data_IF_932605944783
#
_entry.id   IF_932605944783
#
_cell.length_a   1.000
_cell.length_b   1.000
_cell.length_c   1.000
_cell.angle_alpha   90.00
_cell.angle_beta   90.00
_cell.angle_gamma   90.00
#
_symmetry.space_group_name_H-M   'P 1'
#
loop_
_entity.id
_entity.type
_entity.pdbx_description
1 polymer ?
#
# COMPACT_ATOMS: atom_id res chain seq x y z
N UNK A 1 -25.59 -11.73 -3.08
CA UNK A 1 -25.37 -11.56 -4.20
C UNK A 1 -25.53 -10.12 -3.45
N UNK A 2 -24.78 -9.30 -4.20
CA UNK A 2 -24.80 -7.61 -3.62
C UNK A 2 -25.89 -7.10 -3.76
N UNK A 3 -26.90 -7.28 -2.93
CA UNK A 3 -28.18 -6.56 -2.79
C UNK A 3 -28.42 -5.38 -2.16
N UNK A 4 -28.35 -4.14 -2.78
CA UNK A 4 -28.73 -3.02 -1.87
C UNK A 4 -30.15 -3.32 -1.22
N UNK A 5 -30.05 -3.25 0.03
CA UNK A 5 -31.33 -3.45 0.93
C UNK A 5 -32.22 -1.88 1.69
N UNK A 6 -31.11 -0.76 2.00
CA UNK A 6 -31.28 0.65 1.80
C UNK A 6 -30.80 1.66 1.46
N UNK A 7 -31.04 2.79 0.98
CA UNK A 7 -30.31 3.82 0.83
C UNK A 7 -30.83 4.83 1.38
N UNK A 8 -29.85 5.87 1.32
CA UNK A 8 -30.21 7.39 2.82
C UNK A 8 -28.95 8.61 2.29
N UNK A 9 -29.35 9.19 2.26
CA UNK A 9 -29.06 10.50 2.05
C UNK A 9 -28.34 11.48 3.56
N UNK A 10 -27.78 12.30 3.97
CA UNK A 10 -27.39 12.95 5.24
C UNK A 10 -27.50 14.01 3.97
N UNK A 11 -27.52 15.57 4.10
CA UNK A 11 -27.24 16.74 4.22
C UNK A 11 -26.22 17.28 5.03
N UNK A 12 -26.02 18.65 5.22
CA UNK A 12 -25.18 19.16 5.97
C UNK A 12 -25.73 18.20 7.41
N UNK A 13 -24.76 17.77 7.71
CA UNK A 13 -24.65 16.81 9.23
C UNK A 13 -23.46 17.19 10.21
N UNK A 14 -23.80 17.01 11.36
CA UNK A 14 -22.17 17.25 12.28
C UNK A 14 -21.96 16.08 13.20
N UNK A 15 -23.20 15.13 13.23
CA UNK A 15 -23.17 14.30 14.29
C UNK A 15 -24.04 12.82 14.34
N UNK A 16 -23.63 11.09 13.77
CA UNK A 16 -24.31 10.74 13.50
C UNK A 16 -24.66 9.90 14.82
N UNK A 17 -25.53 9.78 15.69
CA UNK A 17 -25.19 9.00 17.24
C UNK A 17 -25.13 7.50 16.90
N UNK A 18 -24.16 6.79 17.86
CA UNK A 18 -24.00 5.37 17.94
C UNK A 18 -24.51 4.84 17.55
N UNK A 19 -24.53 3.43 16.74
CA UNK A 19 -25.52 2.66 16.01
C UNK A 19 -24.57 1.43 15.74
N UNK A 20 -25.90 0.45 15.22
CA UNK A 20 -25.21 -0.77 14.59
C UNK A 20 -26.35 -1.25 13.48
N UNK A 21 -25.81 -2.08 12.76
CA UNK A 21 -26.69 -2.86 11.64
C UNK A 21 -26.44 -4.21 11.38
N UNK A 22 -27.10 -4.76 10.84
CA UNK A 22 -26.83 -6.32 10.58
C UNK A 22 -26.29 -6.52 9.00
N UNK A 23 -26.00 -5.26 8.31
CA UNK A 23 -25.64 -5.10 6.81
C UNK A 23 -23.94 -4.53 6.78
N UNK A 24 -23.76 -4.87 5.57
CA UNK A 24 -22.69 -3.89 5.41
C UNK A 24 -22.99 -2.79 5.07
N UNK A 25 -22.25 -1.45 5.53
CA UNK A 25 -22.58 0.16 5.25
C UNK A 25 -21.18 0.37 4.48
N UNK A 26 -21.88 1.21 3.37
CA UNK A 26 -20.90 1.75 2.40
C UNK A 26 -21.56 3.46 2.79
N UNK A 27 -20.63 4.24 2.72
CA UNK A 27 -20.86 5.41 2.81
C UNK A 27 -19.85 6.62 2.26
N UNK A 28 -20.60 6.87 1.02
CA UNK A 28 -19.61 7.70 0.22
C UNK A 28 -19.81 9.54 0.74
N UNK A 29 -18.96 9.84 0.87
CA UNK A 29 -18.60 11.22 1.20
C UNK A 29 -19.18 12.19 0.76
N UNK A 30 -19.86 13.03 -0.14
CA UNK A 30 -19.94 13.56 -1.20
C UNK A 30 -19.48 14.73 -1.09
N UNK A 31 -19.60 15.89 0.07
CA UNK A 31 -18.55 17.04 0.70
C UNK A 31 -18.29 16.84 2.12
N UNK A 32 -17.53 17.72 2.25
CA UNK A 32 -16.81 18.21 3.99
C UNK A 32 -15.65 17.20 4.24
N UNK A 33 -15.93 16.78 5.74
CA UNK A 33 -14.78 15.86 6.05
C UNK A 33 -15.53 15.82 7.43
N UNK A 34 -15.08 14.28 8.69
CA UNK A 34 -15.27 13.66 9.40
C UNK A 34 -14.12 12.78 9.95
N UNK A 35 -15.04 12.32 11.38
CA UNK A 35 -14.27 10.87 12.07
C UNK A 35 -15.38 9.99 11.96
N UNK A 36 -15.41 8.53 11.28
CA UNK A 36 -16.08 7.92 12.37
C UNK A 36 -15.50 6.90 13.50
N UNK A 37 -16.52 6.94 14.46
CA UNK A 37 -16.14 6.64 15.51
C UNK A 37 -16.41 4.89 15.61
N UNK A 38 -14.95 3.93 15.95
CA UNK A 38 -15.70 2.76 16.71
C UNK A 38 -14.95 2.68 18.05
N UNK A 39 -15.12 1.67 18.47
CA UNK A 39 -14.59 0.81 20.14
C UNK A 39 -13.39 1.19 20.55
N UNK A 40 -12.56 0.62 19.27
CA UNK A 40 -11.15 0.44 19.58
C UNK A 40 -10.20 1.74 18.25
N UNK A 41 -11.02 2.48 17.31
CA UNK A 41 -10.38 3.20 16.68
C UNK A 41 -11.38 4.21 16.26
N UNK A 42 -10.59 5.06 15.76
CA UNK A 42 -11.42 6.00 14.26
C UNK A 42 -10.69 6.63 13.53
N UNK A 43 -11.74 6.30 12.32
CA UNK A 43 -10.90 6.47 10.87
C UNK A 43 -11.89 8.24 10.45
N UNK A 44 -10.60 8.52 9.98
CA UNK A 44 -10.55 10.13 9.39
C UNK A 44 -11.23 10.11 8.08
N UNK A 45 -12.11 10.44 7.32
CA UNK A 45 -12.25 10.61 5.97
C UNK A 45 -12.79 11.72 5.67
N UNK A 46 -12.64 12.48 4.14
CA UNK A 46 -13.00 13.11 3.37
C UNK A 46 -13.73 13.16 2.18
N UNK A 47 -14.28 14.50 1.54
CA UNK A 47 -15.28 14.25 0.41
C UNK A 47 -14.59 13.62 -0.49
N UNK A 48 -14.99 12.59 -1.26
CA UNK A 48 -14.90 11.63 -2.10
C UNK A 48 -14.31 9.83 -1.99
N UNK A 49 -14.46 10.15 -0.45
CA UNK A 49 -13.72 8.85 0.45
C UNK A 49 -14.62 8.28 0.83
N UNK A 50 -14.68 6.51 0.45
CA UNK A 50 -15.79 6.14 0.98
C UNK A 50 -15.57 5.09 2.23
N UNK A 51 -16.27 5.03 3.38
CA UNK A 51 -15.97 4.60 4.43
C UNK A 51 -16.68 3.07 4.21
N UNK A 52 -15.80 1.93 4.69
CA UNK A 52 -17.02 0.93 4.78
C UNK A 52 -16.73 0.24 6.21
N UNK A 53 -18.15 0.03 6.38
CA UNK A 53 -18.58 -0.53 7.27
C UNK A 53 -18.99 -1.69 7.79
N UNK A 54 -18.10 -2.90 8.40
CA UNK A 54 -18.40 -4.34 8.52
C UNK A 54 -20.12 -4.37 9.01
N UNK A 55 -21.05 -5.54 8.48
CA UNK A 55 -21.93 -5.40 9.85
C UNK A 55 -21.53 -5.73 11.31
N UNK A 56 -22.92 -5.34 12.12
CA UNK A 56 -22.47 -5.36 13.41
C UNK A 56 -21.36 -5.04 14.01
N UNK A 57 -20.94 -3.81 13.52
CA UNK A 57 -19.65 -2.94 13.92
C UNK A 57 -20.38 -1.93 14.63
N UNK A 58 -20.42 -1.54 15.80
CA UNK A 58 -20.86 -0.41 16.70
C UNK A 58 -20.55 0.61 16.10
N UNK A 59 -20.84 1.91 15.63
CA UNK A 59 -20.22 3.08 15.42
C UNK A 59 -20.89 3.99 15.30
N UNK A 60 -20.32 5.35 15.55
CA UNK A 60 -20.72 6.91 15.20
C UNK A 60 -20.22 7.50 14.25
N UNK A 61 -20.79 8.86 13.96
CA UNK A 61 -19.92 9.63 12.99
C UNK A 61 -19.70 11.24 13.63
N UNK A 62 -18.50 12.04 13.52
CA UNK A 62 -18.86 13.66 14.22
C UNK A 62 -17.98 13.81 13.25
N UNK A 63 -18.42 15.62 13.28
CA UNK A 63 -17.59 16.87 12.29
C UNK A 63 -17.60 17.89 12.79
N UNK A 64 -16.45 18.50 12.93
CA UNK A 64 -16.27 19.96 13.39
C UNK A 64 -17.01 21.11 12.18
N UNK A 65 -16.97 20.70 11.31
CA UNK A 65 -17.29 21.15 9.72
C UNK A 65 -18.25 21.15 9.33
N UNK A 66 -19.29 19.79 9.59
CA UNK A 66 -20.19 18.87 8.99
C UNK A 66 -19.57 18.30 7.68
N UNK A 67 -20.50 17.39 6.98
CA UNK A 67 -20.37 16.70 6.06
C UNK A 67 -21.66 16.56 5.34
N UNK A 68 -21.70 15.77 4.16
CA UNK A 68 -22.60 15.54 2.95
C UNK A 68 -22.40 13.72 2.49
N UNK A 69 -23.36 13.08 2.69
CA UNK A 69 -23.18 11.62 1.96
C UNK A 69 -24.25 11.21 1.56
N UNK A 70 -23.83 10.01 0.94
CA UNK A 70 -24.93 9.23 0.51
C UNK A 70 -24.18 7.52 0.95
N UNK A 71 -25.58 6.81 1.67
CA UNK A 71 -25.21 5.59 2.45
C UNK A 71 -25.89 4.46 1.80
N UNK A 72 -25.58 3.36 1.74
CA UNK A 72 -26.04 2.61 1.19
C UNK A 72 -25.61 1.18 2.15
N UNK A 73 -26.48 -0.05 2.27
CA UNK A 73 -26.51 -1.32 3.05
C UNK A 73 -26.52 -2.20 1.99
N UNK A 74 -25.40 -2.69 1.96
CA UNK A 74 -25.53 -4.50 1.11
C UNK A 74 -25.60 -5.53 1.91
N UNK A 75 -26.56 -6.44 1.90
CA UNK A 75 -26.84 -7.68 1.95
C UNK A 75 -25.49 -8.37 1.70
N UNK A 76 -25.27 -9.70 2.21
CA UNK A 76 -24.27 -10.74 1.74
C UNK A 76 -22.84 -10.23 0.54
N UNK A 77 -22.54 -8.84 0.88
CA UNK A 77 -21.50 -7.92 0.15
C UNK A 77 -20.04 -9.51 0.39
N UNK A 78 -19.52 -9.14 -1.22
CA UNK A 78 -18.35 -9.70 -1.16
C UNK A 78 -17.46 -8.75 -0.68
N UNK A 79 -17.60 -7.93 -0.12
CA UNK A 79 -16.76 -6.59 0.18
C UNK A 79 -16.81 -6.84 1.99
N UNK A 80 -16.81 -8.32 2.04
CA UNK A 80 -17.12 -8.42 3.55
C UNK A 80 -15.33 -8.57 4.18
N UNK A 81 -15.41 -7.40 4.97
CA UNK A 81 -13.71 -7.78 6.01
C UNK A 81 -14.32 -7.69 7.42
N UNK A 82 -13.71 -8.02 8.25
CA UNK A 82 -13.92 -7.88 9.75
C UNK A 82 -13.59 -6.63 10.18
N UNK A 83 -13.14 -5.80 9.68
CA UNK A 83 -12.51 -5.01 9.99
C UNK A 83 -13.03 -2.73 9.34
N UNK A 84 -13.60 -1.76 9.84
CA UNK A 84 -13.77 -0.94 8.83
C UNK A 84 -12.75 -0.53 8.38
N UNK A 85 -12.65 0.33 7.21
CA UNK A 85 -11.51 0.62 6.13
C UNK A 85 -12.01 1.80 5.12
N UNK A 86 -11.32 2.68 4.79
CA UNK A 86 -11.59 3.92 4.17
C UNK A 86 -10.75 3.32 2.26
N UNK A 87 -11.71 4.04 1.64
CA UNK A 87 -11.19 3.57 0.30
C UNK A 87 -11.29 5.26 -0.34
N UNK A 88 -10.19 5.76 -0.91
CA UNK A 88 -9.75 6.99 -1.12
C UNK A 88 -10.42 7.40 -2.27
N UNK A 89 -10.13 8.55 -2.53
CA UNK A 89 -11.58 9.39 -3.58
C UNK A 89 -11.39 8.55 -5.20
N UNK A 90 -11.98 8.79 -5.82
CA UNK A 90 -12.50 8.19 -7.50
C UNK A 90 -12.50 9.47 -8.11
N UNK A 91 -11.28 9.34 -8.79
CA UNK A 91 -10.55 10.68 -9.50
C UNK A 91 -11.57 10.72 -10.60
N UNK A 92 -11.83 9.84 -11.34
CA UNK A 92 -13.05 9.78 -12.25
C UNK A 92 -14.59 9.77 -12.16
N UNK A 93 -14.64 10.31 -10.71
CA UNK A 93 -16.43 10.35 -10.12
C UNK A 93 -17.28 9.41 -10.65
N UNK A 94 -16.72 7.93 -10.98
CA UNK A 94 -17.62 6.92 -11.25
C UNK A 94 -18.45 6.71 -9.83
N UNK A 95 -17.78 6.46 -9.23
CA UNK A 95 -18.47 5.66 -7.71
C UNK A 95 -19.88 6.78 -7.27
N UNK A 96 -19.13 7.57 -7.29
CA UNK A 96 -20.12 9.27 -6.69
C UNK A 96 -21.21 8.77 -7.26
N UNK A 97 -21.43 8.78 -9.35
CA UNK A 97 -22.50 8.67 -10.21
C UNK A 97 -23.45 7.33 -9.87
N UNK A 98 -22.49 6.37 -9.70
CA UNK A 98 -23.24 5.13 -9.46
C UNK A 98 -23.83 4.94 -7.67
N UNK A 99 -23.28 5.68 -6.61
CA UNK A 99 -23.88 5.59 -5.86
C UNK A 99 -24.95 7.21 -5.58
N UNK A 100 -24.86 7.58 -6.46
CA UNK A 100 -26.30 8.98 -6.98
C UNK A 100 -27.19 8.14 -7.31
N UNK A 101 -26.57 7.07 -8.64
CA UNK A 101 -28.02 6.78 -9.48
C UNK A 101 -28.40 5.57 -8.34
N UNK A 102 -28.01 4.93 -7.77
CA UNK A 102 -28.51 4.44 -6.67
C UNK A 102 -29.36 4.66 -5.81
N UNK A 103 -29.46 6.20 -5.17
CA UNK A 103 -30.38 7.01 -4.56
C UNK A 103 -31.69 7.32 -5.30
N UNK A 104 -31.18 7.41 -6.39
CA UNK A 104 -32.45 7.76 -7.47
C UNK A 104 -33.23 6.79 -7.78
N UNK A 105 -32.88 5.28 -8.04
CA UNK A 105 -33.62 4.43 -8.49
C UNK A 105 -34.26 4.09 -7.33
N UNK A 106 -33.40 4.04 -5.96
CA UNK A 106 -33.79 3.61 -4.47
C UNK A 106 -35.23 4.54 -4.22
N UNK A 107 -35.15 5.91 -4.44
CA UNK A 107 -36.62 6.48 -4.41
C UNK A 107 -37.86 6.34 -5.64
N UNK A 108 -36.93 5.87 -6.66
CA UNK A 108 -37.94 6.13 -7.97
C UNK A 108 -39.04 4.72 -7.72
N UNK A 109 -39.60 3.81 -8.69
CA UNK A 109 -40.87 3.11 -9.05
C UNK A 109 -40.29 1.94 -8.85
N UNK A 110 -41.28 1.06 -8.35
CA UNK A 110 -40.90 -0.03 -7.77
C UNK A 110 -40.14 -0.82 -8.89
N UNK A 111 -40.69 -0.50 -10.30
CA UNK A 111 -40.31 -1.44 -11.13
C UNK A 111 -38.21 -1.11 -11.43
N UNK A 112 -38.48 0.03 -11.68
CA UNK A 112 -36.89 0.47 -11.27
C UNK A 112 -36.33 -0.24 -10.30
N UNK A 113 -36.81 0.16 -9.42
CA UNK A 113 -35.92 -0.53 -8.19
C UNK A 113 -35.77 -1.90 -8.04
N UNK A 114 -36.77 -2.30 -8.63
CA UNK A 114 -36.59 -4.29 -8.62
C UNK A 114 -35.42 -4.73 -9.84
N UNK A 115 -35.57 -3.92 -10.72
CA UNK A 115 -34.52 -3.96 -11.81
C UNK A 115 -32.94 -3.72 -12.06
N UNK A 116 -33.09 -2.16 -11.61
CA UNK A 116 -31.96 -1.48 -11.85
C UNK A 116 -30.96 -1.59 -10.09
N UNK A 117 -31.87 -1.32 -9.35
CA UNK A 117 -31.00 -1.29 -7.93
C UNK A 117 -30.28 -2.55 -7.60
N UNK A 118 -30.35 -4.00 -7.90
CA UNK A 118 -29.09 -5.17 -8.02
C UNK A 118 -27.80 -5.08 -8.56
N UNK A 119 -28.20 -4.32 -9.65
CA UNK A 119 -26.81 -3.87 -10.96
C UNK A 119 -26.13 -2.99 -10.29
N UNK A 120 -26.79 -1.82 -9.69
CA UNK A 120 -25.66 -1.18 -9.05
C UNK A 120 -25.22 -1.45 -7.83
N UNK A 121 -26.18 -2.47 -6.92
CA UNK A 121 -25.30 -2.99 -5.91
C UNK A 121 -23.63 -3.95 -6.49
N UNK A 122 -24.08 -5.05 -7.08
CA UNK A 122 -22.98 -5.48 -7.98
C UNK A 122 -22.03 -4.78 -8.63
N UNK A 123 -22.19 -3.68 -9.08
CA UNK A 123 -21.37 -2.85 -9.80
C UNK A 123 -20.29 -1.90 -8.20
N UNK A 124 -20.99 -1.56 -7.35
CA UNK A 124 -20.28 -0.85 -6.36
C UNK A 124 -19.56 -1.49 -5.79
N UNK A 125 -20.02 -3.12 -5.17
CA UNK A 125 -19.59 -4.13 -4.89
C UNK A 125 -18.25 -4.48 -5.37
N UNK A 126 -18.12 -4.96 -7.00
CA UNK A 126 -17.22 -5.10 -7.74
C UNK A 126 -16.06 -4.24 -7.80
N UNK A 127 -16.29 -3.23 -7.93
CA UNK A 127 -15.49 -1.71 -8.00
C UNK A 127 -14.84 -1.80 -6.99
N UNK A 128 -15.62 -1.68 -5.44
CA UNK A 128 -14.60 -1.48 -4.36
C UNK A 128 -14.14 -2.54 -4.03
N UNK A 129 -14.41 -4.16 -4.38
CA UNK A 129 -13.00 -4.65 -3.94
C UNK A 129 -12.09 -4.73 -4.58
N UNK A 130 -12.17 -4.57 -6.04
CA UNK A 130 -11.39 -4.07 -6.60
C UNK A 130 -9.95 -2.93 -6.31
N UNK A 131 -10.78 -2.24 -5.76
CA UNK A 131 -9.81 -0.97 -5.14
C UNK A 131 -9.41 -1.65 -4.33
N UNK A 132 -9.72 -2.12 -3.10
CA UNK A 132 -10.14 -2.32 -1.66
C UNK A 132 -8.42 -3.38 -1.42
N UNK A 133 -8.24 -4.53 -2.92
CA UNK A 133 -7.22 -5.32 -3.23
C UNK A 133 -6.32 -4.60 -3.55
N UNK A 134 -6.47 -3.58 -4.30
CA UNK A 134 -5.40 -2.72 -4.97
C UNK A 134 -4.62 -1.82 -3.79
N UNK A 135 -5.07 -0.96 -3.08
CA UNK A 135 -4.53 -0.68 -1.86
C UNK A 135 -4.47 -1.49 -1.00
N UNK A 136 -4.62 -2.76 -0.61
CA UNK A 136 -4.23 -3.57 0.32
C UNK A 136 -3.00 -4.34 -0.02
N UNK A 137 -2.67 -4.03 -1.40
CA UNK A 137 -1.17 -4.64 -2.00
C UNK A 137 -0.79 -3.83 -2.00
N UNK A 138 -0.45 -2.44 -2.22
CA UNK A 138 0.14 -1.34 -2.18
C UNK A 138 0.89 -1.76 -0.65
N UNK A 139 0.29 -1.64 0.07
CA UNK A 139 0.48 -1.32 1.70
C UNK A 139 1.43 -2.23 2.22
N UNK A 140 0.72 -4.06 1.69
CA UNK A 140 1.88 -4.94 2.21
C UNK A 140 3.31 -4.68 1.37
N UNK A 141 3.58 -4.63 0.07
CA UNK A 141 4.51 -4.46 -0.44
C UNK A 141 5.21 -2.91 0.40
N UNK A 142 5.00 -2.14 0.46
CA UNK A 142 5.32 -1.20 1.20
C UNK A 142 5.94 -1.73 2.58
N UNK A 143 5.07 -2.50 3.13
CA UNK A 143 5.73 -2.73 4.89
C UNK A 143 6.94 -3.96 4.27
N UNK A 144 6.18 -4.70 3.17
CA UNK A 144 8.10 -5.73 2.67
C UNK A 144 9.52 -4.64 2.34
N UNK A 145 8.60 -3.65 1.71
CA UNK A 145 9.82 -3.19 1.18
C UNK A 145 10.93 -1.92 2.15
N UNK A 146 10.00 -1.72 3.03
CA UNK A 146 10.67 -0.72 4.54
C UNK A 146 11.43 -1.99 5.59
N UNK A 147 10.63 -3.24 5.41
CA UNK A 147 11.54 -3.94 6.36
C UNK A 147 12.57 -4.95 6.01
N UNK A 148 12.72 -4.78 4.40
CA UNK A 148 13.69 -5.21 4.02
C UNK A 148 15.23 -4.01 3.94
N UNK A 149 14.65 -2.83 3.66
CA UNK A 149 15.35 -1.58 3.54
C UNK A 149 16.06 -1.67 5.03
N UNK A 150 15.38 -1.56 6.05
CA UNK A 150 15.57 -1.23 7.37
C UNK A 150 16.93 -2.57 7.71
N UNK A 151 16.79 -3.81 7.31
CA UNK A 151 17.27 -4.78 7.59
C UNK A 151 18.65 -5.57 6.56
N UNK A 152 18.28 -4.85 5.37
CA UNK A 152 19.17 -5.80 4.31
C UNK A 152 20.41 -6.02 4.72
N UNK A 153 21.03 -4.96 5.45
CA UNK A 153 23.19 -5.00 5.83
C UNK A 153 23.22 -6.24 6.98
N UNK A 154 22.13 -6.65 7.53
CA UNK A 154 22.20 -7.95 8.23
C UNK A 154 22.37 -9.25 7.58
N UNK A 155 23.65 -9.81 8.12
CA UNK A 155 23.88 -11.35 7.71
C UNK A 155 22.91 -12.34 8.26
N UNK A 156 22.50 -12.04 9.42
CA UNK A 156 21.63 -12.70 10.17
C UNK A 156 20.00 -12.64 10.08
N UNK A 157 19.68 -11.75 9.39
CA UNK A 157 18.21 -11.22 8.90
C UNK A 157 17.51 -12.56 7.80
N UNK A 158 16.42 -12.66 8.42
CA UNK A 158 15.73 -14.15 8.07
C UNK A 158 14.30 -13.18 7.16
N UNK A 159 14.38 -13.02 5.98
CA UNK A 159 13.45 -12.71 5.03
C UNK A 159 12.18 -13.94 5.09
N UNK A 160 11.92 -15.04 5.62
CA UNK A 160 11.40 -15.72 5.39
C UNK A 160 10.83 -15.42 6.88
N UNK A 161 11.27 -15.62 7.95
CA UNK A 161 11.25 -15.66 9.45
C UNK A 161 9.94 -14.36 9.41
N UNK A 162 10.16 -12.85 8.66
CA UNK A 162 9.45 -11.97 8.80
C UNK A 162 8.22 -12.35 7.85
N UNK A 163 8.41 -12.74 6.59
CA UNK A 163 7.06 -13.24 5.95
C UNK A 163 5.81 -13.70 6.42
N UNK A 164 6.40 -14.68 7.58
CA UNK A 164 5.61 -15.97 8.60
C UNK A 164 4.64 -14.69 9.27
N UNK A 165 5.05 -13.55 9.91
CA UNK A 165 4.45 -13.14 10.76
C UNK A 165 3.52 -11.90 10.44
N UNK A 166 3.23 -11.92 8.97
CA UNK A 166 2.22 -10.73 8.07
C UNK A 166 1.20 -12.29 7.87
N UNK A 167 -0.24 -11.68 8.30
CA UNK A 167 -1.58 -12.92 8.04
C UNK A 167 -1.61 -12.80 6.52
N UNK A 168 -0.86 -13.74 5.87
CA UNK A 168 -0.24 -13.94 4.60
C UNK A 168 -0.04 -14.91 3.83
N UNK A 169 -0.34 -15.96 3.30
CA UNK A 169 0.85 -17.19 3.13
C UNK A 169 2.14 -16.69 2.21
N UNK A 170 3.36 -17.05 2.42
CA UNK A 170 4.77 -16.74 1.78
C UNK A 170 4.63 -16.65 -0.11
N UNK A 171 3.38 -17.64 -0.39
CA UNK A 171 3.23 -17.46 -1.99
C UNK A 171 2.63 -16.42 -2.54
N UNK A 172 1.57 -16.08 -1.80
CA UNK A 172 0.82 -15.13 -2.04
C UNK A 172 1.63 -13.55 -1.94
N UNK A 173 2.40 -13.52 -0.78
CA UNK A 173 3.26 -12.48 -0.36
C UNK A 173 4.61 -12.03 -2.02
N UNK A 174 4.64 -13.31 -2.37
CA UNK A 174 6.00 -13.31 -3.41
C UNK A 174 5.14 -12.77 -4.52
N UNK A 175 3.95 -13.16 -4.50
CA UNK A 175 3.53 -12.97 -5.74
C UNK A 175 3.02 -11.70 -6.25
N UNK A 176 2.35 -11.15 -5.29
CA UNK A 176 1.71 -9.41 -4.89
C UNK A 176 3.43 -8.38 -5.15
N UNK A 177 4.54 -8.80 -4.51
CA UNK A 177 5.73 -7.70 -4.36
C UNK A 177 6.24 -7.78 -5.91
N UNK A 178 6.08 -9.17 -6.46
CA UNK A 178 6.93 -9.43 -7.61
C UNK A 178 5.94 -8.81 -8.76
N UNK A 179 4.28 -8.55 -8.88
CA UNK A 179 3.74 -7.91 -9.49
C UNK A 179 3.77 -6.72 -9.28
N UNK A 180 4.16 -5.70 -8.76
CA UNK A 180 4.40 -4.38 -8.42
C UNK A 180 5.63 -4.02 -8.03
N UNK A 181 6.65 -4.86 -7.97
CA UNK A 181 7.91 -4.59 -8.04
C UNK A 181 8.84 -4.95 -9.32
N UNK A 182 8.30 -5.65 -9.85
CA UNK A 182 9.08 -6.76 -10.81
C UNK A 182 10.16 -8.27 -10.30
N UNK A 183 10.32 -7.52 -9.14
CA UNK A 183 11.28 -8.51 -8.36
C UNK A 183 9.90 -9.96 -7.34
N UNK A 184 10.95 -10.83 -6.97
CA UNK A 184 10.51 -11.38 -5.77
C UNK A 184 11.06 -10.62 -4.60
N UNK A 185 10.91 -10.66 -3.56
CA UNK A 185 11.34 -10.38 -2.13
C UNK A 185 12.67 -10.70 -1.63
N UNK A 186 12.68 -11.61 -2.12
CA UNK A 186 14.28 -12.48 -2.08
C UNK A 186 15.21 -11.47 -3.31
N UNK A 187 14.97 -11.63 -4.67
CA UNK A 187 15.69 -11.11 -5.48
C UNK A 187 15.57 -9.47 -5.00
N UNK A 188 14.98 -8.71 -4.69
CA UNK A 188 14.81 -6.96 -3.79
C UNK A 188 15.82 -7.48 -3.13
N UNK A 189 15.85 -8.16 -2.14
CA UNK A 189 16.98 -7.79 -1.00
C UNK A 189 18.22 -7.86 -1.33
N UNK A 190 18.01 -9.28 -2.23
CA UNK A 190 19.77 -9.05 -2.63
C UNK A 190 20.22 -7.95 -3.48
N UNK A 191 19.41 -7.69 -4.16
CA UNK A 191 20.08 -6.18 -4.81
C UNK A 191 19.99 -5.02 -4.28
N UNK A 192 19.40 -4.88 -3.03
CA UNK A 192 19.72 -3.75 -2.58
C UNK A 192 21.44 -3.97 -1.63
N UNK A 193 21.53 -5.42 -1.15
CA UNK A 193 22.76 -5.84 -0.63
C UNK A 193 24.04 -5.67 -1.54
N UNK A 194 23.47 -5.73 -3.07
CA UNK A 194 24.30 -5.45 -4.22
C UNK A 194 24.96 -4.23 -4.79
N UNK A 195 23.69 -3.90 -4.15
CA UNK A 195 23.84 -1.83 -4.74
C UNK A 195 24.36 -1.17 -3.14
N UNK A 196 24.70 -1.55 -2.55
CA UNK A 196 25.20 -1.24 -1.48
C UNK A 196 26.45 -1.63 -1.35
N UNK A 197 27.01 -3.02 -1.51
CA UNK A 197 28.27 -3.44 -1.81
C UNK A 197 29.08 -2.96 -3.20
N UNK A 198 28.36 -2.46 -4.29
CA UNK A 198 28.76 -1.79 -4.90
C UNK A 198 29.44 -0.35 -4.82
N UNK A 199 28.72 0.70 -4.01
CA UNK A 199 29.15 1.58 -3.56
C UNK A 199 30.21 1.79 -2.26
N UNK A 200 29.84 0.79 -1.56
CA UNK A 200 31.33 0.42 -0.47
C UNK A 200 32.49 -0.10 -1.26
N UNK A 201 32.37 -0.55 -2.29
CA UNK A 201 33.74 -1.19 -3.11
C UNK A 201 34.29 0.01 -3.94
N UNK A 202 33.55 1.04 -4.45
CA UNK A 202 33.95 1.61 -5.16
C UNK A 202 34.10 3.37 -3.85
N UNK A 203 33.80 3.16 -3.27
CA UNK A 203 34.59 4.32 -2.05
C UNK A 203 35.58 3.71 -1.33
N UNK A 204 36.01 2.15 -1.47
CA UNK A 204 37.27 1.91 -0.85
C UNK A 204 38.33 2.30 -1.46
N UNK A 205 38.71 2.61 -2.59
CA UNK A 205 39.76 2.68 -3.65
C UNK A 205 40.57 1.68 -3.93
N UNK A 206 39.62 0.32 -4.00
CA UNK A 206 40.50 -0.60 -4.20
C UNK A 206 40.52 -1.60 -2.85
N UNK A 207 41.15 -0.65 -1.46
CA UNK A 207 41.52 -1.07 -0.02
C UNK A 207 40.46 -1.39 0.54
N UNK A 208 40.90 -2.56 1.33
CA UNK A 208 40.28 -3.35 2.10
C UNK A 208 39.83 -4.74 1.59
N UNK A 209 39.34 -5.35 2.23
CA UNK A 209 38.79 -7.23 2.29
C UNK A 209 37.36 -7.26 1.22
N UNK A 210 37.37 -7.50 0.21
CA UNK A 210 36.35 -7.97 -0.50
C UNK A 210 35.35 -8.95 0.67
N UNK A 211 35.98 -10.05 1.45
CA UNK A 211 34.82 -10.69 2.44
C UNK A 211 34.32 -9.42 3.33
N UNK A 212 35.25 -8.58 4.03
CA UNK A 212 34.86 -7.76 4.84
C UNK A 212 33.38 -6.64 4.06
N UNK A 213 33.25 -6.26 3.18
CA UNK A 213 32.74 -5.75 2.47
C UNK A 213 31.13 -6.45 2.15
N UNK A 214 31.51 -8.12 1.83
CA UNK A 214 30.44 -8.86 1.96
C UNK A 214 29.64 -8.98 2.79
N UNK A 215 30.21 -9.40 4.03
CA UNK A 215 29.71 -9.14 5.78
C UNK A 215 28.86 -7.92 5.78
N UNK A 216 29.70 -6.82 5.81
CA UNK A 216 28.87 -5.54 6.06
C UNK A 216 27.68 -5.33 4.78
N UNK A 217 27.21 -5.64 4.13
CA UNK A 217 26.36 -5.76 3.04
C UNK A 217 25.23 -6.98 3.40
N UNK A 218 25.94 -7.73 4.31
CA UNK A 218 24.44 -8.54 4.61
C UNK A 218 24.91 -9.88 4.00
N UNK A 219 25.75 -10.24 3.41
CA UNK A 219 26.11 -11.77 2.94
C UNK A 219 27.11 -12.31 3.64
N UNK A 220 26.90 -13.69 4.34
CA UNK A 220 27.49 -14.66 5.02
C UNK A 220 28.17 -15.21 4.31
N UNK A 221 28.05 -15.75 3.10
CA UNK A 221 29.11 -16.10 2.22
C UNK A 221 30.07 -15.22 1.15
N UNK A 222 31.48 -15.14 1.03
CA UNK A 222 31.63 -14.35 0.41
C UNK A 222 32.12 -14.50 -1.12
N UNK A 223 32.21 -16.04 -1.10
CA UNK A 223 32.50 -16.55 -2.59
C UNK A 223 30.91 -16.63 -3.25
N UNK A 224 29.72 -16.80 -2.10
CA UNK A 224 28.38 -16.64 -2.93
C UNK A 224 28.25 -14.72 -3.51
N UNK A 225 28.53 -14.15 -2.94
CA UNK A 225 28.23 -12.41 -3.13
C UNK A 225 29.28 -12.32 -4.46
N UNK A 226 30.68 -12.69 -4.49
CA UNK A 226 30.95 -12.97 -5.72
C UNK A 226 30.75 -13.34 -6.96
N UNK A 227 30.07 -13.97 -6.99
CA UNK A 227 29.11 -14.90 -8.00
C UNK A 227 28.08 -13.71 -8.29
N UNK A 228 27.32 -13.36 -7.33
CA UNK A 228 25.84 -12.93 -7.48
C UNK A 228 26.25 -11.32 -7.89
N UNK A 229 27.82 -10.82 -7.65
CA UNK A 229 28.26 -9.25 -8.20
C UNK A 229 28.54 -9.56 -9.54
N UNK A 230 29.42 -10.61 -9.56
CA UNK A 230 29.77 -11.00 -11.38
C UNK A 230 28.59 -10.60 -12.41
N UNK A 231 27.53 -11.26 -11.59
CA UNK A 231 26.27 -11.65 -12.22
C UNK A 231 25.74 -10.30 -12.96
N UNK A 232 25.36 -9.39 -11.78
CA UNK A 232 24.76 -8.33 -11.93
C UNK A 232 25.68 -7.31 -12.75
N UNK A 233 26.97 -7.15 -12.58
CA UNK A 233 27.71 -5.90 -12.98
C UNK A 233 28.62 -6.39 -13.76
N UNK A 234 28.95 -7.72 -14.23
CA UNK A 234 29.40 -8.20 -15.59
C UNK A 234 31.32 -8.39 -15.05
N UNK A 235 31.59 -7.92 -14.17
CA UNK A 235 32.83 -7.88 -13.43
C UNK A 235 32.95 -8.48 -11.62
N UNK A 236 33.93 -8.81 -11.82
CA UNK A 236 34.27 -9.27 -10.27
C UNK A 236 34.01 -7.65 -9.01
N UNK A 237 33.85 -8.34 -8.19
CA UNK A 237 33.95 -7.05 -7.11
C UNK A 237 35.23 -6.33 -6.65
N UNK A 238 36.45 -7.21 -7.07
CA UNK A 238 38.00 -6.66 -6.94
C UNK A 238 38.16 -5.98 -8.08
N UNK A 239 37.85 -6.23 -9.53
CA UNK A 239 38.32 -5.73 -10.73
C UNK A 239 37.04 -4.60 -10.58
N UNK A 240 35.63 -4.58 -9.73
CA UNK A 240 34.78 -3.08 -9.90
C UNK A 240 35.59 -2.13 -9.08
N UNK A 241 36.54 -2.35 -7.79
CA UNK A 241 36.71 -1.40 -6.87
C UNK A 241 38.08 -1.37 -7.76
N UNK A 242 38.80 -2.00 -8.25
CA UNK A 242 40.25 -1.47 -9.42
C UNK A 242 39.65 -0.49 -9.97
N UNK A 243 38.74 -0.53 -10.91
CA UNK A 243 38.33 0.64 -11.69
C UNK A 243 38.22 1.55 -11.40
N UNK A 244 37.53 2.02 -10.61
CA UNK A 244 36.56 3.23 -9.40
C UNK A 244 37.65 3.25 -9.00
N UNK A 245 38.81 3.02 -8.14
CA UNK A 245 40.23 3.63 -7.77
C UNK A 245 40.98 4.82 -8.44
N UNK A 246 41.10 3.65 -9.90
CA UNK A 246 41.64 4.56 -11.25
C UNK A 246 40.99 5.67 -11.39
N UNK A 247 39.80 5.73 -11.32
CA UNK A 247 38.71 6.63 -11.74
C UNK A 247 39.02 8.15 -10.66
N UNK A 248 39.04 7.92 -9.46
CA UNK A 248 38.86 8.45 -8.67
C UNK A 248 40.40 9.71 -8.42
N UNK A 249 41.75 8.77 -9.12
CA UNK A 249 42.75 9.07 -9.00
C UNK A 249 43.21 10.31 -10.28
N UNK A 250 42.41 9.84 -11.44
CA UNK A 250 42.40 11.00 -12.75
C UNK A 250 41.41 11.94 -12.61
N UNK A 251 40.56 11.98 -11.46
CA UNK A 251 39.64 13.29 -11.39
C UNK A 251 40.50 14.66 -10.90
N UNK A 252 40.73 15.69 -11.57
CA UNK A 252 41.47 16.99 -10.55
C UNK A 252 41.29 17.11 -9.86
N UNK A 253 41.91 17.66 -8.21
CA UNK A 253 41.74 18.37 -7.35
C UNK A 253 40.49 19.19 -7.82
N UNK A 254 39.76 19.52 -6.78
CA UNK A 254 38.61 20.49 -6.69
C UNK A 254 39.04 21.89 -6.44
N UNK A 255 39.22 22.75 -7.43
CA UNK A 255 39.12 23.99 -7.59
C UNK A 255 38.88 24.94 -6.47
N UNK A 256 39.96 25.27 -5.62
CA UNK A 256 40.24 25.75 -4.44
C UNK A 256 39.89 27.02 -4.64
N UNK A 257 38.82 27.70 -5.70
CA UNK A 257 39.13 28.86 -5.78
C UNK A 257 38.51 30.07 -4.63
N UNK A 258 39.87 30.46 -4.36
CA UNK A 258 39.96 31.26 -3.03
C UNK A 258 39.09 32.26 -3.37
N UNK A 259 38.06 32.52 -2.25
CA UNK A 259 37.01 33.48 -1.69
C UNK A 259 37.92 34.67 -0.96
N UNK A 260 38.38 35.36 -2.22
CA UNK A 260 39.37 36.91 -1.70
C UNK A 260 38.04 37.50 -0.95
N UNK A 261 37.82 38.17 0.39
CA UNK A 261 37.16 38.84 1.18
C UNK A 261 37.82 40.38 0.22
#
# INVERSE_FOLDING_TARGET
MNQIIYVGKHTLTFAVSRHLHSSCELIFCTSGCGEMIFDDRTLCYSANDIVVVPPRLPHGNVSATGFTNIHIYLEDATVNQIEPFIIPADPNGFLLNAFAAAFYYYSGSPEDRSLLLPLYGQLIAASLTTRNQKSLHSEIVQKLENNILEHYPDCSYDLNSFLSTLPFSAGYLKKVFKKETGLTPLQYLTDKRLENAANNLAMSGGKGSISEIAYQCGFSEPLYFSRLFKRKYGVSPRSYASRHAALNEAAPPPDNQKIML
#
